data_IF_343945055304
#
_entry.id   IF_343945055304
#
_cell.length_a   1.000
_cell.length_b   1.000
_cell.length_c   1.000
_cell.angle_alpha   90.00
_cell.angle_beta   90.00
_cell.angle_gamma   90.00
#
_symmetry.space_group_name_H-M   'P 1'
#
loop_
_entity.id
_entity.type
_entity.pdbx_description
1 polymer ?
#
# COMPACT_ATOMS: atom_id res chain seq x y z
N UNK A 1 -6.11 -10.83 7.59
CA UNK A 1 -4.51 -11.06 8.09
C UNK A 1 -3.80 -9.68 6.83
N UNK A 2 -3.49 -8.61 7.65
CA UNK A 2 -3.02 -7.23 6.91
C UNK A 2 -1.11 -7.80 6.61
N UNK A 3 -1.05 -6.95 5.56
CA UNK A 3 0.54 -7.42 4.93
C UNK A 3 1.08 -5.81 4.89
N UNK A 4 1.80 -5.68 5.46
CA UNK A 4 3.19 -4.44 5.07
C UNK A 4 4.11 -4.79 4.04
N UNK A 5 3.69 -3.88 3.17
CA UNK A 5 4.74 -3.48 2.12
C UNK A 5 5.80 -2.30 2.51
N UNK A 6 7.06 -3.03 2.10
CA UNK A 6 8.39 -2.75 2.00
C UNK A 6 9.02 -1.77 1.12
N UNK A 7 8.08 -2.18 -0.45
CA UNK A 7 8.97 -1.77 -1.61
C UNK A 7 9.14 -0.27 -1.62
N UNK A 8 9.83 0.34 -2.26
CA UNK A 8 10.43 1.41 -2.45
C UNK A 8 9.27 1.83 -3.69
N UNK A 9 9.97 1.70 -4.83
CA UNK A 9 9.23 2.01 -6.26
C UNK A 9 8.43 1.10 -6.42
N UNK A 10 7.41 2.23 -7.14
CA UNK A 10 6.10 1.63 -7.12
C UNK A 10 5.96 0.33 -8.14
N UNK A 11 7.27 0.28 -9.17
CA UNK A 11 7.08 -1.37 -9.76
C UNK A 11 7.31 -2.38 -9.02
N UNK A 12 8.15 -2.28 -7.60
CA UNK A 12 8.22 -3.26 -7.06
C UNK A 12 7.40 -3.75 -5.69
N UNK A 13 6.63 -2.19 -5.59
CA UNK A 13 5.48 -2.31 -4.75
C UNK A 13 4.32 -3.37 -5.47
N UNK A 14 4.15 -3.09 -6.78
CA UNK A 14 2.96 -4.38 -7.54
C UNK A 14 3.50 -5.08 -7.50
N UNK A 15 4.51 -5.95 -7.60
CA UNK A 15 5.52 -6.99 -8.04
C UNK A 15 5.13 -7.63 -6.07
N UNK A 16 5.02 -6.85 -5.16
CA UNK A 16 5.22 -7.10 -3.79
C UNK A 16 3.94 -8.09 -3.77
N UNK A 17 2.94 -7.04 -3.54
CA UNK A 17 1.51 -7.32 -3.65
C UNK A 17 1.21 -8.61 -4.48
N UNK A 18 1.62 -8.65 -5.48
CA UNK A 18 1.39 -10.10 -6.46
C UNK A 18 2.03 -11.17 -5.82
N UNK A 19 3.02 -11.51 -5.42
CA UNK A 19 3.74 -12.18 -4.55
C UNK A 19 2.89 -12.60 -3.39
N UNK A 20 2.44 -11.48 -2.80
CA UNK A 20 1.70 -11.77 -1.62
C UNK A 20 0.26 -13.03 -1.52
N UNK A 21 -0.27 -11.93 -2.61
CA UNK A 21 -1.55 -12.58 -3.23
C UNK A 21 -1.51 -14.21 -3.83
N UNK A 22 -0.07 -14.10 -4.47
CA UNK A 22 0.04 -15.83 -4.68
C UNK A 22 0.15 -16.76 -3.88
N UNK A 23 0.54 -16.48 -2.59
CA UNK A 23 1.00 -17.24 -1.03
C UNK A 23 -0.10 -17.34 -0.22
N UNK A 24 -1.47 -16.19 -0.11
CA UNK A 24 -2.91 -16.65 0.39
C UNK A 24 -3.39 -15.49 0.17
N UNK A 25 -4.63 -15.98 0.74
CA UNK A 25 -5.28 -14.76 1.69
C UNK A 25 -4.76 -13.32 2.19
N UNK A 26 -4.97 -12.49 1.31
CA UNK A 26 -4.64 -10.84 2.22
C UNK A 26 -5.64 -9.93 2.36
N UNK A 27 -6.26 -9.78 3.33
CA UNK A 27 -7.73 -8.63 2.93
C UNK A 27 -7.47 -7.18 3.16
N UNK A 28 -6.03 -6.58 3.55
CA UNK A 28 -5.73 -5.67 3.72
C UNK A 28 -3.99 -5.36 3.69
N UNK A 29 -3.88 -4.53 2.63
CA UNK A 29 -2.19 -4.27 1.89
C UNK A 29 -2.17 -2.65 2.47
N UNK A 30 -0.70 -2.26 3.48
CA UNK A 30 -0.24 -1.54 4.07
C UNK A 30 1.14 -0.58 3.61
N UNK A 31 0.71 0.53 3.36
CA UNK A 31 2.07 0.89 3.16
C UNK A 31 2.39 1.75 3.63
N UNK A 32 3.76 1.85 4.67
CA UNK A 32 3.93 3.00 5.25
C UNK A 32 4.48 4.71 4.30
N UNK A 33 4.53 5.54 4.81
CA UNK A 33 4.63 7.08 4.33
C UNK A 33 5.96 6.72 3.88
N UNK A 34 6.97 7.26 3.14
CA UNK A 34 8.22 7.43 2.49
C UNK A 34 8.50 9.04 2.16
N UNK A 35 7.54 9.66 1.67
CA UNK A 35 7.40 10.56 1.31
C UNK A 35 6.38 12.07 2.13
N UNK A 36 6.32 11.47 3.56
CA UNK A 36 5.01 12.52 4.15
C UNK A 36 3.72 12.17 3.60
N UNK A 37 3.53 11.40 3.04
CA UNK A 37 2.21 11.23 1.88
C UNK A 37 2.20 12.12 0.50
N UNK A 38 3.48 12.45 0.13
CA UNK A 38 3.62 13.42 -1.32
C UNK A 38 3.67 12.09 -2.50
N UNK A 39 4.17 13.00 -3.08
CA UNK A 39 3.13 12.35 -4.78
C UNK A 39 3.99 10.42 -5.01
N UNK A 40 5.61 10.24 -4.23
CA UNK A 40 5.98 9.14 -4.55
C UNK A 40 4.87 8.37 -3.46
N UNK A 41 4.52 8.23 -2.34
CA UNK A 41 3.63 7.78 -1.41
C UNK A 41 2.28 7.43 -2.27
N UNK A 42 1.68 8.66 -3.34
CA UNK A 42 0.30 8.39 -4.04
C UNK A 42 0.81 7.85 -4.85
N UNK A 43 1.86 7.38 -5.94
CA UNK A 43 2.97 6.68 -6.99
C UNK A 43 2.12 4.84 -6.42
N UNK A 44 3.17 5.21 -5.26
CA UNK A 44 2.94 3.48 -4.61
C UNK A 44 1.83 3.26 -4.19
N UNK A 45 0.81 3.87 -3.50
CA UNK A 45 -0.40 4.13 -3.55
C UNK A 45 -1.06 2.92 -4.79
N UNK A 46 -0.80 3.99 -5.47
CA UNK A 46 -2.03 3.48 -6.66
C UNK A 46 -1.53 2.41 -7.63
N UNK A 47 0.06 2.17 -7.53
CA UNK A 47 0.51 0.59 -8.08
C UNK A 47 0.36 -0.75 -7.14
N UNK A 48 0.53 -0.35 -5.98
CA UNK A 48 -0.66 -1.47 -4.97
C UNK A 48 -2.06 -2.27 -4.90
N UNK A 49 -2.74 -0.58 -5.21
CA UNK A 49 -4.40 -0.33 -5.74
C UNK A 49 -4.28 -1.31 -7.04
N UNK A 50 -3.67 -0.64 -7.71
CA UNK A 50 -4.13 -1.41 -9.50
C UNK A 50 -3.14 -3.17 -9.10
N UNK A 51 -2.33 -3.95 -8.68
CA UNK A 51 -2.28 -5.07 -7.69
C UNK A 51 -3.03 -5.80 -7.25
N UNK A 52 -3.40 -5.25 -6.30
CA UNK A 52 -4.08 -6.02 -5.60
C UNK A 52 -5.74 -6.06 -6.03
N UNK A 53 -6.28 -4.99 -7.13
CA UNK A 53 -7.51 -4.98 -7.52
C UNK A 53 -8.54 -5.25 -6.70
N UNK A 54 -9.97 -5.62 -6.62
CA UNK A 54 -11.07 -5.77 -6.03
C UNK A 54 -10.75 -6.11 -4.77
N UNK A 55 -9.29 -7.70 -4.52
CA UNK A 55 -9.51 -8.32 -3.54
C UNK A 55 -9.09 -7.64 -2.38
N UNK A 56 -8.53 -7.11 -2.00
CA UNK A 56 -8.00 -6.53 -0.90
C UNK A 56 -7.46 -4.83 -0.57
N UNK A 57 -8.02 -4.15 0.36
CA UNK A 57 -7.83 -2.81 0.92
C UNK A 57 -6.99 -2.63 0.69
N UNK A 58 -6.56 -1.38 0.02
CA UNK A 58 -4.93 -0.66 -0.02
C UNK A 58 -4.97 0.93 0.86
N UNK A 59 -3.87 0.80 2.00
CA UNK A 59 -4.05 1.96 2.81
C UNK A 59 -2.34 2.34 2.84
N UNK A 60 -2.72 4.14 2.64
CA UNK A 60 -1.01 4.09 3.01
C UNK A 60 -1.54 4.90 4.31
N UNK A 61 -0.43 4.33 5.43
CA UNK A 61 -1.01 4.48 6.97
C UNK A 61 -0.21 6.11 6.92
N UNK A 62 -1.03 6.87 6.68
CA UNK A 62 -0.21 8.38 6.95
C UNK A 62 -1.46 8.63 8.66
N UNK A 63 -0.60 8.97 9.36
CA UNK A 63 -0.91 9.57 10.77
C UNK A 63 -1.83 11.08 10.11
N UNK A 64 -3.44 10.21 10.33
CA UNK A 64 -3.76 12.18 10.13
C UNK A 64 -3.20 12.89 11.15
N UNK A 65 -3.16 13.54 10.88
CA UNK A 65 -2.90 14.73 11.55
C UNK A 65 -4.10 15.39 12.29
N UNK A 66 -4.63 14.74 13.37
CA UNK A 66 -6.47 14.71 14.09
C UNK A 66 -6.39 16.31 14.17
N UNK A 67 -7.11 16.84 13.27
CA UNK A 67 -7.26 18.28 13.16
C UNK A 67 -8.39 18.64 14.18
N UNK A 68 -8.15 18.81 15.64
CA UNK A 68 -9.32 18.91 16.77
C UNK A 68 -10.45 19.61 16.18
N UNK A 69 -11.58 19.60 15.84
CA UNK A 69 -12.50 20.60 15.92
C UNK A 69 -13.17 21.25 17.10
#
# INVERSE_FOLDING_TARGET
MDALITAIRPQDVAREVESILQRGKVNRFVLRPVARGGMLDQERLGAARYAAGLQAVVVLDVAVAAHPR
#
